data_IF_405489308097
#
_entry.id   IF_405489308097
#
_cell.length_a   1.000
_cell.length_b   1.000
_cell.length_c   1.000
_cell.angle_alpha   90.00
_cell.angle_beta   90.00
_cell.angle_gamma   90.00
#
_symmetry.space_group_name_H-M   'P 1'
#
loop_
_entity.id
_entity.type
_entity.pdbx_description
1 polymer ?
#
# COMPACT_ATOMS: atom_id res chain seq x y z
N UNK A 1 22.51 -12.39 -29.07
CA UNK A 1 21.85 -13.01 -29.80
C UNK A 1 20.13 -12.71 -28.56
N UNK A 2 19.01 -12.05 -29.16
CA UNK A 2 18.17 -12.23 -28.16
C UNK A 2 17.15 -13.11 -28.41
N UNK A 3 17.30 -14.23 -27.46
CA UNK A 3 16.55 -15.53 -27.68
C UNK A 3 14.76 -15.33 -27.60
N UNK A 4 14.07 -15.84 -28.75
CA UNK A 4 12.68 -15.45 -28.93
C UNK A 4 11.87 -16.61 -28.62
N UNK A 5 11.10 -16.99 -27.28
CA UNK A 5 10.37 -18.44 -27.53
C UNK A 5 9.23 -18.21 -28.31
N UNK A 6 9.52 -18.65 -29.22
CA UNK A 6 8.32 -19.18 -30.25
C UNK A 6 6.98 -19.60 -29.90
N UNK A 7 6.98 -20.16 -28.36
CA UNK A 7 5.82 -20.88 -27.68
C UNK A 7 5.46 -19.91 -26.87
N UNK A 8 5.71 -18.72 -26.90
CA UNK A 8 5.18 -17.75 -25.66
C UNK A 8 3.37 -17.50 -26.34
N UNK A 9 2.80 -17.73 -25.55
CA UNK A 9 1.80 -17.14 -25.96
C UNK A 9 1.29 -16.59 -26.64
N UNK A 10 0.27 -15.85 -27.77
CA UNK A 10 0.11 -14.66 -28.71
C UNK A 10 -0.51 -13.76 -28.17
N UNK A 11 0.24 -12.98 -27.76
CA UNK A 11 -0.21 -12.05 -27.42
C UNK A 11 -2.05 -11.61 -26.92
N UNK A 12 -3.22 -11.55 -26.30
CA UNK A 12 -4.02 -11.21 -26.59
C UNK A 12 -3.88 -9.77 -27.26
N UNK A 13 -5.24 -9.56 -27.96
CA UNK A 13 -5.43 -8.09 -28.60
C UNK A 13 -4.90 -7.28 -28.14
N UNK A 14 -4.56 -5.99 -28.03
CA UNK A 14 -4.23 -5.01 -27.23
C UNK A 14 -5.36 -4.93 -25.85
N UNK A 15 -4.94 -5.30 -24.66
CA UNK A 15 -6.31 -5.64 -23.53
C UNK A 15 -6.37 -3.57 -23.72
N UNK A 16 -7.85 -3.25 -23.57
CA UNK A 16 -8.38 -2.29 -23.15
C UNK A 16 -7.63 -1.36 -22.27
N UNK A 17 -7.49 -0.12 -22.19
CA UNK A 17 -7.15 0.59 -21.33
C UNK A 17 -6.96 1.20 -20.09
N UNK A 18 -8.33 0.56 -19.52
CA UNK A 18 -8.22 -0.27 -18.19
C UNK A 18 -7.55 -1.06 -17.74
N UNK A 19 -7.46 -2.60 -18.37
CA UNK A 19 -7.52 -3.61 -18.07
C UNK A 19 -5.34 -3.19 -17.90
N UNK A 20 -5.28 -2.36 -18.99
CA UNK A 20 -3.93 -2.14 -19.48
C UNK A 20 -2.92 -1.30 -17.90
N UNK A 21 -4.05 -0.19 -17.60
CA UNK A 21 -3.86 0.32 -16.35
C UNK A 21 -3.24 -0.42 -15.59
N UNK A 22 -4.47 -1.43 -15.21
CA UNK A 22 -4.77 -2.32 -13.88
C UNK A 22 -3.45 -3.82 -14.44
N UNK A 23 -2.66 -3.83 -15.18
CA UNK A 23 -1.84 -4.97 -15.91
C UNK A 23 -0.21 -3.52 -15.25
N UNK A 24 0.06 -2.56 -15.50
CA UNK A 24 0.92 -1.59 -15.45
C UNK A 24 1.13 -1.21 -13.68
N UNK A 25 -0.58 -1.63 -13.27
CA UNK A 25 -0.52 -1.17 -11.83
C UNK A 25 0.31 -2.35 -11.00
N UNK A 26 0.02 -3.63 -11.50
CA UNK A 26 0.39 -4.73 -11.08
C UNK A 26 2.07 -4.85 -10.67
N UNK A 27 2.88 -4.12 -12.14
CA UNK A 27 4.03 -4.34 -12.25
C UNK A 27 4.64 -3.55 -11.47
N UNK A 28 4.23 -2.63 -11.01
CA UNK A 28 4.59 -1.38 -9.88
C UNK A 28 4.25 -1.68 -8.48
N UNK A 29 3.04 -2.68 -8.35
CA UNK A 29 2.70 -3.01 -7.00
C UNK A 29 4.04 -3.69 -6.48
N UNK A 30 4.03 -4.68 -7.48
CA UNK A 30 5.13 -5.69 -7.35
C UNK A 30 6.42 -4.87 -7.30
N UNK A 31 7.17 -4.39 -7.74
CA UNK A 31 8.20 -3.22 -7.53
C UNK A 31 8.08 -2.60 -6.73
N UNK A 32 7.09 -2.12 -5.73
CA UNK A 32 6.98 -1.70 -4.64
C UNK A 32 7.02 -2.74 -3.64
N UNK A 33 6.34 -3.92 -3.14
CA UNK A 33 6.70 -5.08 -2.59
C UNK A 33 8.32 -5.61 -2.82
N UNK A 34 9.20 -5.36 -3.80
CA UNK A 34 10.75 -5.73 -3.87
C UNK A 34 11.45 -4.45 -3.29
N UNK A 35 10.95 -3.08 -3.42
CA UNK A 35 11.58 -2.17 -2.35
C UNK A 35 11.10 -2.16 -0.74
N UNK A 36 10.23 -3.24 -0.18
CA UNK A 36 9.77 -3.01 0.88
C UNK A 36 10.53 -3.79 1.85
N UNK A 37 12.41 -4.88 0.63
CA UNK A 37 12.92 -5.54 1.58
C UNK A 37 14.24 -5.06 1.68
N UNK A 38 14.76 -4.75 2.77
CA UNK A 38 15.66 -4.55 3.24
C UNK A 38 16.91 -5.22 3.16
N UNK A 39 18.44 -4.61 2.05
CA UNK A 39 19.14 -4.76 1.79
C UNK A 39 20.64 -4.55 3.72
N UNK A 40 21.26 -5.80 4.35
CA UNK A 40 22.36 -5.20 4.77
C UNK A 40 23.78 -4.74 3.73
N UNK A 41 24.56 -3.84 3.91
CA UNK A 41 25.65 -3.61 3.08
C UNK A 41 26.68 -5.11 4.44
N UNK A 42 28.00 -4.76 4.25
CA UNK A 42 28.95 -5.64 4.40
C UNK A 42 29.28 -4.81 5.83
N UNK A 43 29.00 -3.57 5.98
CA UNK A 43 29.17 -3.28 6.99
C UNK A 43 28.26 -2.92 7.94
N UNK A 44 27.04 -3.56 7.84
CA UNK A 44 26.05 -3.86 8.76
C UNK A 44 25.05 -2.68 8.46
N UNK A 45 25.22 -2.02 7.74
CA UNK A 45 24.26 -0.37 7.30
C UNK A 45 23.04 -1.08 6.62
N UNK A 46 21.95 -0.79 7.20
CA UNK A 46 20.53 -0.86 6.17
C UNK A 46 20.39 -0.08 5.13
N UNK A 47 19.91 -0.84 3.92
CA UNK A 47 19.82 -0.29 2.87
C UNK A 47 18.56 -0.19 2.30
N UNK A 48 17.72 0.93 2.16
CA UNK A 48 16.09 0.31 2.07
C UNK A 48 15.82 1.90 0.93
N UNK A 49 14.99 0.94 -0.43
CA UNK A 49 14.96 1.78 -1.35
C UNK A 49 13.59 2.51 -1.11
N UNK A 50 13.50 3.23 0.07
CA UNK A 50 12.25 4.18 0.59
C UNK A 50 11.12 4.61 -0.31
N UNK A 51 12.15 5.77 -0.94
CA UNK A 51 11.60 6.68 -1.98
C UNK A 51 10.53 5.86 -3.01
N UNK A 52 11.63 5.01 -4.03
CA UNK A 52 10.81 4.24 -4.79
C UNK A 52 9.77 3.27 -4.51
N UNK A 53 9.98 2.66 -3.22
CA UNK A 53 8.52 1.93 -2.65
C UNK A 53 7.55 2.51 -1.99
N UNK A 54 7.40 3.98 -2.17
CA UNK A 54 6.64 5.13 -2.06
C UNK A 54 6.03 5.60 -3.26
N UNK A 55 6.46 6.10 -4.21
CA UNK A 55 6.34 6.02 -5.14
C UNK A 55 5.93 5.17 -6.45
N UNK A 56 6.07 3.53 -6.27
CA UNK A 56 6.12 2.82 -6.74
C UNK A 56 4.16 2.17 -6.22
N UNK A 57 3.86 2.26 -4.53
CA UNK A 57 2.63 1.90 -4.13
C UNK A 57 1.67 2.95 -4.50
N UNK A 58 2.17 4.60 -4.43
CA UNK A 58 1.62 5.31 -4.96
C UNK A 58 1.12 5.46 -6.50
N UNK A 59 1.72 5.08 -7.36
CA UNK A 59 1.42 4.82 -8.34
C UNK A 59 0.57 3.93 -8.85
N UNK A 60 0.96 2.71 -8.38
CA UNK A 60 0.24 1.23 -8.33
C UNK A 60 -1.54 1.69 -8.25
N UNK A 61 -1.68 2.07 -7.07
CA UNK A 61 -3.13 2.82 -6.52
C UNK A 61 -3.74 3.85 -7.46
N UNK A 62 -2.82 4.80 -8.27
CA UNK A 62 -3.27 5.76 -8.91
C UNK A 62 -3.75 4.75 -10.19
N UNK A 63 -2.88 3.81 -10.94
CA UNK A 63 -3.30 3.03 -11.95
C UNK A 63 -4.32 1.93 -11.80
N UNK A 64 -4.71 2.04 -10.43
CA UNK A 64 -5.73 0.55 -10.15
C UNK A 64 -7.20 1.29 -9.90
N UNK A 65 -7.09 2.84 -9.61
CA UNK A 65 -8.18 3.78 -9.38
C UNK A 65 -8.65 4.33 -10.80
N UNK A 66 -7.50 3.70 -11.65
CA UNK A 66 -7.90 4.60 -13.10
C UNK A 66 -8.46 3.39 -13.85
N UNK A 67 -8.33 2.12 -13.18
CA UNK A 67 -8.90 0.94 -14.09
C UNK A 67 -10.28 0.55 -13.45
N UNK A 68 -10.53 1.32 -12.35
CA UNK A 68 -11.89 0.92 -11.87
C UNK A 68 -12.90 1.83 -12.44
N UNK A 69 -12.84 3.24 -12.81
CA UNK A 69 -13.27 4.61 -13.67
C UNK A 69 -14.35 3.84 -15.02
N UNK A 70 -15.28 4.82 -15.13
CA UNK A 70 -16.18 4.19 -16.25
C UNK A 70 -15.80 5.39 -17.26
N UNK A 71 -15.03 6.20 -17.39
CA UNK A 71 -14.79 7.41 -17.76
C UNK A 71 -13.25 8.16 -17.37
N UNK A 72 -12.68 8.18 -18.40
CA UNK A 72 -11.13 8.56 -18.31
C UNK A 72 -11.11 9.99 -17.68
N UNK A 73 -10.37 10.09 -16.46
CA UNK A 73 -10.33 11.14 -16.17
C UNK A 73 -8.77 11.63 -15.88
N UNK A 74 -8.57 13.14 -16.28
CA UNK A 74 -7.05 13.11 -16.25
C UNK A 74 -6.81 14.37 -14.87
N UNK A 75 -6.65 12.84 -14.12
CA UNK A 75 -6.23 13.58 -12.62
C UNK A 75 -5.40 12.84 -12.25
N UNK A 76 -4.67 13.16 -11.71
CA UNK A 76 -3.26 12.03 -10.45
C UNK A 76 -3.83 11.98 -8.80
N UNK A 77 -4.24 12.60 -8.60
CA UNK A 77 -4.48 12.74 -7.14
C UNK A 77 -5.45 11.67 -6.73
N UNK A 78 -4.97 10.85 -5.66
CA UNK A 78 -5.88 9.81 -5.40
C UNK A 78 -7.13 9.69 -4.68
N UNK A 79 -7.31 11.16 -4.11
CA UNK A 79 -8.65 11.36 -3.47
C UNK A 79 -9.40 11.90 -4.51
N UNK A 80 -8.96 12.17 -5.47
CA UNK A 80 -10.07 12.94 -6.39
C UNK A 80 -10.48 11.17 -7.47
N UNK A 81 -9.43 10.89 -8.05
CA UNK A 81 -9.54 9.85 -8.23
C UNK A 81 -10.58 8.85 -7.92
N UNK A 82 -10.90 8.67 -6.38
CA UNK A 82 -11.52 7.84 -5.84
C UNK A 82 -13.03 8.51 -5.81
N UNK A 83 -13.25 9.97 -5.34
CA UNK A 83 -14.42 10.39 -5.34
C UNK A 83 -14.92 10.49 -6.97
N UNK A 84 -14.48 9.89 -8.12
CA UNK A 84 -15.19 9.38 -9.38
C UNK A 84 -15.26 7.78 -9.75
N UNK A 85 -15.30 7.67 -8.48
CA UNK A 85 -15.49 5.93 -9.09
C UNK A 85 -17.16 5.99 -8.62
N UNK A 86 -17.96 5.34 -9.05
CA UNK A 86 -19.45 4.83 -8.86
C UNK A 86 -19.29 4.61 -7.07
N UNK A 87 -20.71 4.39 -6.50
CA UNK A 87 -20.73 4.46 -5.16
C UNK A 87 -20.66 3.34 -4.31
N UNK A 88 -20.85 2.21 -5.55
CA UNK A 88 -20.42 0.95 -5.43
C UNK A 88 -19.11 0.44 -5.19
N UNK A 89 -18.13 1.09 -5.83
CA UNK A 89 -16.76 1.03 -6.01
C UNK A 89 -16.01 1.41 -5.03
N UNK A 90 -16.53 2.61 -4.27
CA UNK A 90 -16.11 3.53 -3.75
C UNK A 90 -16.34 2.99 -2.06
N UNK A 91 -17.71 2.55 -2.17
CA UNK A 91 -18.06 1.51 -0.53
C UNK A 91 -17.11 0.10 -0.82
N UNK A 92 -16.97 -0.59 -1.70
CA UNK A 92 -16.07 -1.71 -1.82
C UNK A 92 -15.08 -1.93 -1.15
N UNK A 93 -14.19 -0.90 -2.00
CA UNK A 93 -12.93 -0.15 -1.77
C UNK A 93 -12.81 0.13 -0.08
N UNK A 94 -13.53 1.03 0.21
CA UNK A 94 -14.02 1.46 1.74
C UNK A 94 -13.78 0.29 2.75
N UNK A 95 -14.92 -0.60 2.61
CA UNK A 95 -14.78 -1.89 3.34
C UNK A 95 -13.85 -2.45 3.26
N UNK A 96 -12.87 -2.71 2.27
CA UNK A 96 -11.74 -3.46 2.30
C UNK A 96 -11.09 -2.65 3.01
N UNK A 97 -10.80 -1.29 2.67
CA UNK A 97 -9.80 -1.04 3.68
C UNK A 97 -10.00 -0.73 4.87
N UNK A 98 -10.98 -0.51 5.29
CA UNK A 98 -11.55 -0.70 6.73
C UNK A 98 -11.42 -1.73 7.46
N UNK A 99 -11.07 -3.72 7.17
CA UNK A 99 -10.94 -4.71 7.63
C UNK A 99 -9.10 -4.34 7.46
N UNK A 100 -8.68 -3.74 7.08
CA UNK A 100 -7.14 -3.78 7.00
C UNK A 100 -6.60 -2.78 7.78
N UNK A 101 -7.63 -1.86 8.35
CA UNK A 101 -7.08 -0.83 8.97
C UNK A 101 -7.93 -0.05 10.44
N UNK A 102 -9.00 -0.81 10.43
CA UNK A 102 -10.35 -0.26 11.47
C UNK A 102 -10.72 1.26 11.17
N UNK A 103 -10.35 2.07 10.37
CA UNK A 103 -10.39 3.24 9.72
C UNK A 103 -11.69 3.09 8.85
N UNK A 104 -12.85 3.90 9.54
CA UNK A 104 -13.83 3.72 8.37
C UNK A 104 -13.46 4.85 7.38
N UNK A 105 -14.91 5.14 6.54
CA UNK A 105 -14.65 5.45 5.06
C UNK A 105 -14.56 7.19 5.27
N UNK A 106 -14.93 7.76 6.89
CA UNK A 106 -14.78 9.09 6.77
C UNK A 106 -13.06 9.44 7.09
N UNK A 107 -12.09 8.49 7.11
CA UNK A 107 -10.86 8.31 8.00
C UNK A 107 -10.48 8.07 6.43
N UNK A 108 -11.21 7.27 6.31
CA UNK A 108 -10.39 7.05 4.48
C UNK A 108 -10.25 8.37 3.55
N UNK A 109 -11.06 8.65 3.63
CA UNK A 109 -11.07 10.49 2.85
C UNK A 109 -10.18 11.14 3.56
N UNK A 110 -9.82 11.58 4.45
CA UNK A 110 -8.55 12.48 5.01
C UNK A 110 -7.48 11.57 4.81
N UNK A 111 -7.26 9.92 5.00
CA UNK A 111 -6.47 9.62 4.34
C UNK A 111 -5.89 10.13 2.99
N UNK A 112 -6.84 9.82 1.94
CA UNK A 112 -6.44 10.27 0.87
C UNK A 112 -6.23 11.45 0.26
N UNK A 113 -6.56 13.15 1.08
CA UNK A 113 -5.81 13.84 1.22
C UNK A 113 -4.57 13.68 0.77
N UNK A 114 -3.99 13.01 2.34
CA UNK A 114 -2.46 13.11 2.38
C UNK A 114 -1.78 11.60 1.33
N UNK A 115 -2.10 10.59 1.22
CA UNK A 115 -1.50 10.20 0.44
C UNK A 115 -2.14 10.32 -1.16
N UNK A 116 -2.74 11.54 -1.52
CA UNK A 116 -2.92 11.91 -2.70
C UNK A 116 -2.05 12.97 -3.46
N UNK A 117 -0.87 13.47 -2.73
CA UNK A 117 -0.01 14.18 -2.99
C UNK A 117 1.73 13.41 -2.89
N UNK A 118 1.86 11.97 -1.82
CA UNK A 118 2.94 10.96 -1.72
C UNK A 118 3.62 10.89 -3.17
N UNK A 119 3.08 10.87 -4.06
CA UNK A 119 4.06 10.51 -5.32
C UNK A 119 4.82 11.77 -6.22
N UNK A 120 4.17 12.85 -5.71
CA UNK A 120 5.09 14.19 -6.08
C UNK A 120 5.97 14.67 -4.89
N UNK A 121 5.53 14.47 -3.77
CA UNK A 121 6.29 14.94 -2.92
C UNK A 121 7.26 14.24 -2.56
N UNK A 122 7.48 12.72 -2.80
CA UNK A 122 8.70 11.57 -2.53
C UNK A 122 9.61 11.46 -3.59
N UNK A 123 9.15 11.91 -4.91
CA UNK A 123 10.30 12.23 -5.79
C UNK A 123 10.97 12.87 -5.84
N UNK A 124 10.95 14.71 -4.88
CA UNK A 124 11.33 15.72 -4.62
C UNK A 124 11.72 15.63 -3.01
N UNK A 125 11.87 14.72 -2.35
CA UNK A 125 12.11 14.11 -0.58
C UNK A 125 13.53 15.57 -0.44
N UNK A 126 14.12 15.54 -1.11
CA UNK A 126 15.21 16.13 -0.46
C UNK A 126 15.31 17.53 -0.98
N UNK A 127 14.25 18.19 -1.16
CA UNK A 127 13.33 19.62 -1.67
C UNK A 127 12.34 19.87 -0.66
N UNK A 128 11.90 19.23 0.36
CA UNK A 128 11.07 19.64 1.30
C UNK A 128 11.83 19.59 2.91
N UNK A 129 11.16 19.80 3.89
CA UNK A 129 11.51 19.86 5.24
C UNK A 129 10.37 19.07 5.78
N UNK A 130 10.58 17.84 6.65
CA UNK A 130 10.09 17.09 7.40
C UNK A 130 8.50 16.34 7.13
N UNK A 131 8.69 15.63 5.73
CA UNK A 131 7.70 14.95 5.42
C UNK A 131 7.88 13.89 6.10
N UNK A 132 6.37 13.30 6.41
CA UNK A 132 5.92 12.54 6.68
C UNK A 132 4.63 11.80 5.86
N UNK A 133 4.84 10.49 6.24
CA UNK A 133 3.85 9.69 5.28
C UNK A 133 3.60 8.38 6.42
N UNK A 134 2.38 8.22 5.99
CA UNK A 134 2.11 6.76 6.77
C UNK A 134 2.23 5.50 6.25
N UNK A 135 2.99 5.03 5.90
CA UNK A 135 3.53 4.10 4.54
C UNK A 135 2.39 2.77 4.75
N UNK A 136 1.97 2.33 6.25
CA UNK A 136 1.13 1.16 5.88
C UNK A 136 -0.14 1.57 5.47
N UNK A 137 -0.48 3.09 5.38
CA UNK A 137 -2.27 3.39 4.52
C UNK A 137 -2.13 3.00 3.49
N UNK A 138 -0.90 3.50 2.71
CA UNK A 138 -0.97 3.85 1.32
C UNK A 138 -0.67 2.37 0.80
N UNK A 139 0.05 1.36 1.51
CA UNK A 139 0.49 -0.15 1.26
C UNK A 139 -1.39 -0.62 1.51
N UNK A 140 -2.22 -0.87 2.45
CA UNK A 140 -3.34 -1.08 2.78
C UNK A 140 -4.16 -0.85 1.72
N UNK A 141 -4.31 1.04 1.43
CA UNK A 141 -4.86 1.26 0.47
C UNK A 141 -4.96 0.73 -0.69
N UNK A 142 -3.44 0.42 -1.13
CA UNK A 142 -3.61 -0.05 -2.74
C UNK A 142 -4.04 -1.39 -2.70
N UNK A 143 -3.67 -2.66 -1.63
CA UNK A 143 -4.00 -3.70 -1.30
C UNK A 143 -5.66 -3.65 -1.88
N UNK A 144 -6.39 -2.90 -0.78
CA UNK A 144 -8.13 -2.81 -1.42
C UNK A 144 -8.32 -2.32 -2.46
N UNK A 145 -7.48 -1.40 -3.15
CA UNK A 145 -8.24 -1.36 -4.86
C UNK A 145 -7.86 -2.33 -5.26
N UNK A 146 -6.52 -2.80 -5.40
CA UNK A 146 -6.10 -4.65 -5.86
C UNK A 146 -7.40 -4.60 -6.00
N UNK A 147 -7.75 -5.77 -4.46
CA UNK A 147 -9.09 -6.52 -3.98
C UNK A 147 -10.10 -6.04 -5.01
N UNK A 148 -10.39 -4.85 -4.61
CA UNK A 148 -11.89 -4.49 -5.56
C UNK A 148 -11.47 -4.53 -6.86
N UNK A 149 -10.85 -4.95 -7.64
CA UNK A 149 -10.47 -5.05 -9.09
C UNK A 149 -10.78 -6.46 -9.36
N UNK A 150 -10.26 -7.24 -8.57
CA UNK A 150 -10.13 -8.62 -8.89
C UNK A 150 -11.75 -9.18 -8.21
N UNK A 151 -12.34 -8.61 -7.76
CA UNK A 151 -13.93 -8.79 -7.25
C UNK A 151 -14.88 -8.66 -8.49
N UNK A 152 -14.30 -7.12 -8.90
CA UNK A 152 -15.19 -6.83 -10.28
C UNK A 152 -14.73 -7.14 -11.79
N UNK A 153 -13.82 -7.42 -11.73
CA UNK A 153 -12.67 -8.13 -12.94
C UNK A 153 -12.27 -9.78 -13.07
N UNK A 154 -12.76 -10.28 -12.62
CA UNK A 154 -12.11 -11.85 -12.18
C UNK A 154 -11.06 -12.05 -13.19
N UNK A 155 -11.94 -12.18 -14.54
CA UNK A 155 -11.27 -12.42 -15.81
C UNK A 155 -9.88 -11.87 -16.45
N UNK A 156 -9.50 -10.78 -15.49
CA UNK A 156 -8.38 -10.27 -15.72
C UNK A 156 -7.02 -11.00 -14.86
N UNK A 157 -6.35 -11.50 -16.35
CA UNK A 157 -5.66 -12.64 -15.36
C UNK A 157 -4.24 -11.74 -14.99
N UNK A 158 -3.92 -12.08 -13.42
CA UNK A 158 -2.64 -11.79 -13.19
C UNK A 158 -2.05 -13.51 -12.65
N UNK A 159 -0.57 -13.36 -12.81
CA UNK A 159 0.44 -14.38 -12.70
C UNK A 159 -0.39 -14.46 -10.82
N UNK A 160 -0.35 -16.10 -10.48
CA UNK A 160 -1.01 -16.65 -9.38
C UNK A 160 0.21 -16.39 -8.35
N UNK A 161 1.64 -16.04 -8.83
CA UNK A 161 2.62 -16.04 -7.33
C UNK A 161 2.10 -14.52 -6.62
N UNK A 162 1.60 -13.18 -7.81
CA UNK A 162 1.57 -12.06 -7.13
C UNK A 162 0.30 -11.55 -6.72
N UNK A 163 -0.80 -12.52 -7.64
CA UNK A 163 -1.95 -12.63 -6.69
C UNK A 163 -2.08 -12.98 -5.57
N UNK A 164 -1.37 -13.99 -5.01
CA UNK A 164 -1.30 -14.61 -3.50
C UNK A 164 -0.69 -13.75 -3.11
N UNK A 165 0.73 -13.09 -3.09
CA UNK A 165 1.50 -12.25 -2.38
C UNK A 165 0.91 -10.78 -2.26
N UNK A 166 -0.27 -10.33 -3.17
CA UNK A 166 -0.25 -8.99 -3.04
C UNK A 166 -2.08 -8.87 -1.89
N UNK A 167 -2.13 -10.23 -1.73
CA UNK A 167 -3.45 -10.54 -0.92
C UNK A 167 -2.84 -10.98 0.15
N UNK A 168 -1.68 -11.32 1.08
CA UNK A 168 -1.61 -11.82 2.07
C UNK A 168 -1.62 -10.73 3.07
N UNK A 169 -2.10 -11.07 4.05
CA UNK A 169 -2.75 -10.42 5.29
C UNK A 169 -1.01 -9.51 5.86
N UNK A 170 -0.27 -10.47 6.25
CA UNK A 170 0.82 -10.38 6.74
C UNK A 170 1.90 -8.98 6.47
N UNK A 171 1.89 -7.92 7.29
CA UNK A 171 2.30 -6.72 6.42
C UNK A 171 3.81 -6.53 8.40
N UNK A 172 4.82 -7.24 8.04
CA UNK A 172 5.36 -7.31 9.30
C UNK A 172 5.21 -5.94 10.07
N UNK A 173 5.19 -5.48 11.36
CA UNK A 173 5.33 -4.04 11.97
C UNK A 173 6.51 -4.17 11.94
N UNK A 174 6.84 -3.12 11.39
CA UNK A 174 8.19 -2.27 10.86
C UNK A 174 8.38 -0.88 11.13
N UNK A 175 8.71 -0.54 12.25
CA UNK A 175 9.07 1.21 12.57
C UNK A 175 10.66 1.33 12.22
N UNK A 176 10.46 2.11 11.01
CA UNK A 176 11.88 2.61 10.57
C UNK A 176 12.06 3.94 10.60
N UNK A 177 13.00 4.68 11.16
CA UNK A 177 13.20 6.14 11.35
C UNK A 177 14.32 5.94 10.28
N UNK A 178 14.69 7.32 8.97
CA UNK A 178 15.27 7.22 8.43
C UNK A 178 16.07 8.23 8.22
N UNK A 179 17.23 9.11 8.69
CA UNK A 179 17.21 10.30 7.94
C UNK A 179 17.71 10.34 5.93
N UNK A 180 16.76 11.15 5.61
CA UNK A 180 17.20 10.87 4.39
C UNK A 180 18.07 12.10 3.42
N UNK A 181 18.76 13.03 4.30
CA UNK A 181 19.49 14.51 3.80
C UNK A 181 18.69 15.79 3.81
N UNK A 182 17.62 15.22 3.63
CA UNK A 182 16.57 16.47 3.49
C UNK A 182 15.22 16.06 4.23
N UNK A 183 15.13 15.15 4.94
CA UNK A 183 14.20 14.96 5.72
C UNK A 183 13.84 13.67 6.59
N UNK A 184 13.45 13.85 7.82
CA UNK A 184 13.20 12.03 8.48
C UNK A 184 12.16 11.36 7.98
N UNK A 185 12.08 10.50 7.23
CA UNK A 185 11.75 8.78 7.09
C UNK A 185 11.10 8.36 8.48
N UNK A 186 9.98 8.39 8.70
CA UNK A 186 9.40 7.31 9.57
C UNK A 186 7.89 6.41 8.90
N UNK A 187 8.32 5.69 8.83
CA UNK A 187 8.19 4.32 8.73
C UNK A 187 7.73 3.62 9.53
N UNK A 188 6.22 3.82 10.14
CA UNK A 188 5.32 2.83 10.94
C UNK A 188 4.72 1.72 10.49
N UNK A 189 5.00 0.60 10.17
CA UNK A 189 3.86 -0.50 9.99
C UNK A 189 3.34 -0.75 11.50
N UNK A 190 2.53 0.08 11.92
CA UNK A 190 2.05 -0.87 12.78
C UNK A 190 0.98 -1.66 12.11
N UNK A 191 1.27 -3.02 12.57
CA UNK A 191 0.76 -4.55 12.77
C UNK A 191 -0.84 -4.31 13.03
N UNK A 192 -1.73 -3.91 11.79
CA UNK A 192 -2.63 -3.37 12.18
C UNK A 192 -3.76 -4.13 12.93
N UNK A 193 -3.86 -3.37 13.91
CA UNK A 193 -4.68 -3.38 14.65
C UNK A 193 -5.23 -4.74 15.61
N UNK A 194 -4.37 -5.32 16.78
CA UNK A 194 -4.72 -6.09 17.67
C UNK A 194 -4.49 -5.37 18.99
N UNK A 195 -5.01 -4.22 19.63
CA UNK A 195 -5.03 -3.83 20.90
C UNK A 195 -5.60 -4.88 21.16
N UNK A 196 -5.08 -6.11 21.84
CA UNK A 196 -5.51 -6.84 23.03
C UNK A 196 -5.46 -5.98 24.40
N UNK A 197 -6.48 -5.05 24.86
CA UNK A 197 -6.62 -4.27 25.76
C UNK A 197 -6.99 -5.67 26.65
N UNK A 198 -5.63 -6.14 27.27
CA UNK A 198 -5.69 -7.07 28.40
C UNK A 198 -6.34 -5.78 29.65
N UNK A 199 -7.44 -5.98 29.71
CA UNK A 199 -7.80 -5.50 31.14
C UNK A 199 -6.62 -5.76 32.06
N UNK A 200 -5.93 -4.51 32.51
CA UNK A 200 -5.69 -4.94 33.75
C UNK A 200 -6.48 -5.15 34.97
N UNK A 201 -6.23 -6.48 35.10
CA UNK A 201 -6.79 -7.44 36.08
C UNK A 201 -6.58 -6.53 37.63
N UNK A 202 -7.34 -6.33 38.64
CA UNK A 202 -6.90 -5.55 39.50
C UNK A 202 -6.15 -6.30 40.47
N UNK A 203 -4.87 -4.89 41.20
CA UNK A 203 -3.74 -5.56 41.86
C UNK A 203 -3.81 -6.21 43.13
N UNK A 204 -3.96 -7.90 43.45
CA UNK A 204 -4.00 -8.32 44.04
C UNK A 204 -2.68 -7.45 45.25
N UNK A 205 -3.28 -6.94 46.20
CA UNK A 205 -2.51 -6.42 47.73
C UNK A 205 -1.41 -7.48 48.04
N UNK A 206 -0.18 -7.67 47.65
CA UNK A 206 0.88 -8.25 48.84
C UNK A 206 0.59 -8.32 50.29
N UNK A 207 -0.38 -9.11 51.05
CA UNK A 207 -0.27 -9.36 52.34
C UNK A 207 0.91 -9.72 52.59
N UNK A 208 1.98 -9.12 53.10
CA UNK A 208 3.19 -9.59 54.41
C UNK A 208 2.75 -10.41 55.65
N UNK A 209 3.37 -11.74 55.54
CA UNK A 209 3.13 -12.43 57.07
C UNK A 209 3.97 -12.03 58.00
N UNK A 210 3.44 -11.25 58.88
CA UNK A 210 4.02 -10.56 60.06
C UNK A 210 5.02 -11.99 60.93
N UNK A 211 5.89 -11.38 61.42
CA UNK A 211 6.75 -12.09 62.28
C UNK A 211 6.27 -12.71 63.46
N UNK A 212 6.39 -14.06 63.53
CA UNK A 212 6.66 -14.44 64.64
C UNK A 212 7.67 -15.72 64.99
#
# INVERSE_FOLDING_TARGET
MKTYNVNAPTPQGPAKRDQQAFLIGVDFHEAALRATHEVNDPKGGTISPTCPMVVCYAFAAELYLKSLLTKTVRNHRLNVLYEHLSDEKRHDVAAAYEVRTGRNLSVLRNDLRTLGVAFVDWRYVFEGEGQQLHCNLLVAFTKSVYETIRRHKPDWKVREVLNERFRAEEETPVMTIKNLGGGTFIKIVDGTGQAKFDRAGPQAQATEPNTR
#
